data_IF_810217369849
#
_entry.id   IF_810217369849
#
_cell.length_a   1.000
_cell.length_b   1.000
_cell.length_c   1.000
_cell.angle_alpha   90.00
_cell.angle_beta   90.00
_cell.angle_gamma   90.00
#
_symmetry.space_group_name_H-M   'P 1'
#
loop_
_entity.id
_entity.type
_entity.pdbx_description
1 polymer ?
#
# COMPACT_ATOMS: atom_id res chain seq x y z
N UNK A 1 -12.65 -36.39 10.53
CA UNK A 1 -13.34 -35.07 11.27
C UNK A 1 -12.20 -34.26 11.38
N UNK A 2 -10.95 -34.59 12.17
CA UNK A 2 -9.81 -33.48 12.42
C UNK A 2 -9.41 -33.10 10.90
N UNK A 3 -9.09 -33.65 10.18
CA UNK A 3 -8.65 -33.14 8.85
C UNK A 3 -9.27 -32.24 8.12
N UNK A 4 -10.79 -31.93 8.62
CA UNK A 4 -11.66 -31.04 8.15
C UNK A 4 -11.41 -29.94 8.78
N UNK A 5 -10.89 -29.60 10.20
CA UNK A 5 -10.84 -29.00 10.62
C UNK A 5 -9.64 -27.96 10.22
N UNK A 6 -8.14 -29.08 10.02
CA UNK A 6 -7.26 -28.47 9.78
C UNK A 6 -7.54 -27.74 7.94
N UNK A 7 -8.28 -28.13 7.14
CA UNK A 7 -8.42 -28.15 6.02
C UNK A 7 -8.76 -26.21 6.28
N UNK A 8 -9.87 -25.85 7.17
CA UNK A 8 -10.70 -24.75 7.03
C UNK A 8 -9.18 -23.65 7.84
N UNK A 9 -8.95 -24.08 9.10
CA UNK A 9 -8.33 -23.24 9.56
C UNK A 9 -7.09 -22.73 8.59
N UNK A 10 -6.43 -23.55 7.67
CA UNK A 10 -5.17 -23.09 6.39
C UNK A 10 -5.88 -22.49 5.37
N UNK A 11 -7.19 -22.69 5.26
CA UNK A 11 -7.73 -21.74 4.16
C UNK A 11 -7.59 -20.40 5.11
N UNK A 12 -8.13 -19.89 5.98
CA UNK A 12 -8.33 -19.13 6.42
C UNK A 12 -7.39 -17.81 6.52
N UNK A 13 -5.77 -18.83 6.70
CA UNK A 13 -5.15 -18.06 6.50
C UNK A 13 -3.89 -17.60 5.81
N UNK A 14 -4.86 -18.17 4.16
CA UNK A 14 -4.18 -17.84 3.16
C UNK A 14 -4.78 -15.95 2.79
N UNK A 15 -4.08 -15.61 2.04
CA UNK A 15 -4.57 -14.19 1.83
C UNK A 15 -4.27 -14.29 0.32
N UNK A 16 -5.47 -13.88 -0.55
CA UNK A 16 -5.47 -13.86 -2.13
C UNK A 16 -5.13 -12.00 -2.11
N UNK A 17 -4.36 -11.97 -3.67
CA UNK A 17 -4.32 -10.73 -3.87
C UNK A 17 -5.80 -10.09 -3.61
N UNK A 18 -6.37 -10.42 -4.50
CA UNK A 18 -8.23 -9.54 -4.15
C UNK A 18 -7.72 -9.32 -2.29
N UNK A 19 -7.78 -9.79 -1.54
CA UNK A 19 -7.91 -9.56 -0.44
C UNK A 19 -7.17 -8.39 0.35
N UNK A 20 -5.66 -8.55 -0.23
CA UNK A 20 -5.06 -7.48 -0.13
C UNK A 20 -5.11 -6.07 -0.72
N UNK A 21 -5.61 -6.18 -2.09
CA UNK A 21 -5.96 -5.03 -2.34
C UNK A 21 -7.12 -4.27 -1.99
N UNK A 22 -7.84 -5.32 -1.68
CA UNK A 22 -9.13 -4.79 -1.17
C UNK A 22 -8.82 -4.24 0.13
N UNK A 23 -7.88 -4.81 1.23
CA UNK A 23 -7.80 -4.35 2.27
C UNK A 23 -7.05 -3.11 2.38
N UNK A 24 -5.48 -3.18 1.46
CA UNK A 24 -4.80 -1.93 1.37
C UNK A 24 -5.53 -0.63 0.64
N UNK A 25 -6.28 -1.04 -0.26
CA UNK A 25 -7.27 0.28 -0.56
C UNK A 25 -8.20 0.77 0.07
N UNK A 26 -8.86 0.54 1.43
CA UNK A 26 -9.22 0.86 2.23
C UNK A 26 -8.83 1.79 2.80
N UNK A 27 -7.80 0.98 3.64
CA UNK A 27 -6.59 2.26 4.41
C UNK A 27 -6.12 3.29 3.69
N UNK A 28 -6.01 2.64 2.41
CA UNK A 28 -5.16 4.27 1.30
C UNK A 28 -5.81 5.30 1.49
N UNK A 29 -7.46 4.95 1.28
CA UNK A 29 -8.38 5.97 1.06
C UNK A 29 -8.78 7.06 1.87
N UNK A 30 -8.40 6.53 3.20
CA UNK A 30 -8.52 7.51 4.09
C UNK A 30 -7.81 8.63 4.09
N UNK A 31 -7.02 8.50 3.62
CA UNK A 31 -5.89 9.68 3.40
C UNK A 31 -6.61 11.48 2.99
N UNK A 32 -6.41 11.93 3.48
CA UNK A 32 -6.97 13.48 2.83
C UNK A 32 -5.72 14.11 1.92
N UNK A 33 -6.33 14.28 0.76
CA UNK A 33 -5.22 14.29 -0.26
C UNK A 33 -5.53 15.77 -1.06
N UNK A 34 -6.79 16.46 -0.17
CA UNK A 34 -7.21 17.74 -0.65
C UNK A 34 -6.19 18.85 -0.65
N UNK A 35 -5.12 19.09 0.05
CA UNK A 35 -4.04 19.78 -0.07
C UNK A 35 -2.82 19.92 -0.61
N UNK A 36 -3.25 18.21 -1.28
CA UNK A 36 -1.64 18.17 -1.92
C UNK A 36 -2.28 18.17 -3.70
N UNK A 37 -1.78 19.27 -4.36
CA UNK A 37 -1.31 19.87 -5.63
C UNK A 37 -0.74 19.29 -6.50
N UNK A 38 0.21 18.30 -6.10
CA UNK A 38 1.03 18.04 -7.04
C UNK A 38 0.74 16.72 -7.25
N UNK A 39 0.62 15.98 -8.41
CA UNK A 39 0.33 15.18 -9.38
C UNK A 39 1.70 14.08 -8.28
N UNK A 40 1.23 12.93 -8.07
CA UNK A 40 1.59 11.87 -7.34
C UNK A 40 1.33 10.46 -8.26
N UNK A 41 2.36 9.65 -8.68
CA UNK A 41 1.66 8.56 -9.11
C UNK A 41 2.82 7.16 -8.02
N UNK A 42 2.41 6.16 -7.60
CA UNK A 42 3.23 5.35 -7.32
C UNK A 42 2.66 4.18 -7.23
N UNK A 43 3.66 3.18 -7.58
CA UNK A 43 3.12 1.64 -7.88
C UNK A 43 3.74 0.82 -6.76
N UNK A 44 3.17 -0.32 -6.74
CA UNK A 44 3.40 -0.94 -5.60
C UNK A 44 3.68 -2.57 -6.17
N UNK A 45 4.35 -2.77 -5.75
CA UNK A 45 4.80 -4.16 -5.92
C UNK A 45 4.99 -4.97 -4.90
N UNK A 46 3.61 -6.03 -4.74
CA UNK A 46 3.44 -6.98 -3.33
C UNK A 46 4.57 -8.19 -3.42
N UNK A 47 5.25 -8.67 -2.86
CA UNK A 47 5.80 -10.14 -2.88
C UNK A 47 5.69 -11.30 -2.24
N UNK A 48 5.80 -12.13 -2.14
CA UNK A 48 5.34 -13.50 -1.52
C UNK A 48 3.89 -13.58 -1.51
N UNK A 49 3.28 -13.61 -0.57
CA UNK A 49 1.73 -14.31 -0.68
C UNK A 49 0.74 -12.40 -0.39
N UNK A 50 0.18 -13.13 -1.53
CA UNK A 50 -0.71 -11.84 -2.02
C UNK A 50 -0.17 -11.12 -3.36
N UNK A 51 1.13 -11.97 -4.30
CA UNK A 51 1.64 -11.21 -5.02
C UNK A 51 0.89 -10.55 -5.87
N UNK A 52 1.19 -9.17 -6.17
CA UNK A 52 0.65 -8.91 -7.50
C UNK A 52 1.18 -7.08 -7.52
N UNK A 53 0.37 -6.46 -8.28
CA UNK A 53 1.01 -4.74 -8.15
C UNK A 53 -0.34 -4.04 -8.47
N UNK A 54 -0.08 -2.91 -7.92
CA UNK A 54 -1.54 -2.39 -7.86
C UNK A 54 -0.81 -0.63 -8.02
N UNK A 55 -1.48 0.54 -8.09
CA UNK A 55 -1.37 1.88 -8.51
C UNK A 55 -2.26 2.42 -7.03
N UNK A 56 -1.28 3.47 -6.90
CA UNK A 56 -1.96 4.65 -6.11
C UNK A 56 -1.81 6.10 -6.75
N UNK A 57 -2.06 6.87 -7.38
CA UNK A 57 -2.61 8.33 -7.57
C UNK A 57 -3.09 9.67 -7.32
N UNK A 58 -2.55 10.59 -6.87
CA UNK A 58 -2.63 11.78 -6.40
C UNK A 58 -3.08 12.83 -7.71
N UNK A 59 -4.16 13.32 -8.03
CA UNK A 59 -4.51 14.23 -9.18
C UNK A 59 -5.66 14.81 -8.83
N UNK A 60 -5.51 16.41 -8.99
CA UNK A 60 -6.36 17.07 -8.75
C UNK A 60 -7.58 17.01 -7.47
N UNK A 61 -6.62 16.78 -6.55
CA UNK A 61 -7.12 17.05 -4.79
C UNK A 61 -7.70 15.53 -4.56
N UNK A 62 -7.65 14.56 -5.58
CA UNK A 62 -7.98 13.34 -5.12
C UNK A 62 -7.05 11.70 -5.19
N UNK A 63 -7.85 11.08 -4.66
CA UNK A 63 -6.98 9.59 -4.46
C UNK A 63 -7.37 8.27 -5.13
N UNK A 64 -6.76 8.47 -6.32
CA UNK A 64 -6.84 6.86 -6.62
C UNK A 64 -6.28 5.77 -6.54
N UNK A 65 -7.03 4.40 -6.14
CA UNK A 65 -6.30 3.30 -6.30
C UNK A 65 -6.74 1.92 -7.19
N UNK A 66 -6.13 1.68 -7.65
CA UNK A 66 -6.30 0.97 -8.87
C UNK A 66 -5.52 -0.12 -9.31
N UNK A 67 -6.26 -1.40 -9.71
CA UNK A 67 -5.16 -3.02 -9.53
C UNK A 67 -4.40 -3.38 -10.88
N UNK A 68 -4.18 -2.26 -10.95
CA UNK A 68 -3.24 -1.73 -12.52
C UNK A 68 -1.85 -0.95 -11.92
N UNK A 69 -1.07 -1.63 -13.49
CA UNK A 69 0.39 -1.07 -13.45
C UNK A 69 0.43 0.49 -13.62
N UNK A 70 1.01 0.96 -13.57
CA UNK A 70 1.60 2.62 -13.46
C UNK A 70 2.18 3.31 -14.38
N UNK A 71 2.68 3.17 -15.27
CA UNK A 71 3.41 3.42 -16.37
C UNK A 71 4.39 4.47 -16.23
N UNK A 72 3.91 5.50 -15.85
CA UNK A 72 4.32 6.85 -15.78
C UNK A 72 4.65 7.40 -14.16
N UNK A 73 4.99 6.08 -13.42
CA UNK A 73 4.97 6.39 -11.99
C UNK A 73 6.26 7.49 -11.51
N UNK A 74 6.24 8.15 -10.78
CA UNK A 74 6.71 8.54 -9.76
C UNK A 74 7.90 7.88 -8.78
N UNK A 75 7.59 6.77 -8.38
CA UNK A 75 8.08 5.76 -7.52
C UNK A 75 7.39 4.37 -7.43
N UNK A 76 8.62 3.43 -6.91
CA UNK A 76 7.76 2.52 -7.09
C UNK A 76 8.29 1.99 -5.67
N UNK A 77 6.92 1.17 -4.90
CA UNK A 77 7.68 0.74 -3.60
C UNK A 77 7.44 -1.42 -4.07
N UNK A 78 8.28 -1.65 -3.40
CA UNK A 78 8.66 -3.47 -3.21
C UNK A 78 8.30 -3.78 -1.93
N UNK A 79 7.37 -4.56 -1.53
CA UNK A 79 7.46 -4.96 -0.33
C UNK A 79 6.42 -6.12 0.22
N UNK A 80 6.29 -6.63 1.14
CA UNK A 80 5.26 -7.81 1.39
C UNK A 80 3.97 -7.05 2.19
N UNK A 81 3.11 -8.07 1.62
CA UNK A 81 1.96 -7.73 1.72
C UNK A 81 1.56 -6.75 3.13
N UNK A 82 2.02 -7.86 4.18
CA UNK A 82 2.08 -7.36 6.25
C UNK A 82 2.76 -6.21 6.09
N UNK A 83 4.20 -6.11 5.49
CA UNK A 83 5.09 -4.99 5.87
C UNK A 83 4.14 -3.73 5.19
N UNK A 84 3.27 -3.63 4.04
CA UNK A 84 2.58 -2.54 3.44
C UNK A 84 1.11 -2.00 4.38
N UNK A 85 0.79 -2.91 4.84
CA UNK A 85 -0.55 -3.03 5.81
C UNK A 85 0.25 -2.01 6.78
N UNK A 86 1.32 -2.43 7.84
CA UNK A 86 1.73 -2.03 8.61
C UNK A 86 2.58 -0.23 8.05
N UNK A 87 2.62 -0.10 7.12
CA UNK A 87 2.95 1.48 6.76
C UNK A 87 1.42 2.11 6.21
N UNK A 88 0.86 1.64 6.09
CA UNK A 88 -0.42 2.16 5.89
C UNK A 88 -1.57 2.44 6.86
N UNK A 89 -1.35 1.33 7.90
CA UNK A 89 -1.80 1.62 9.04
C UNK A 89 -1.07 2.30 10.15
N UNK A 90 -0.09 3.03 9.83
CA UNK A 90 0.91 4.01 10.77
C UNK A 90 1.82 3.53 11.42
N UNK A 91 1.63 2.20 11.80
CA UNK A 91 2.64 1.47 12.40
C UNK A 91 3.78 1.70 12.54
N UNK A 92 4.13 1.36 11.34
CA UNK A 92 5.27 1.63 10.95
C UNK A 92 6.09 2.66 9.71
N UNK A 93 7.12 3.51 10.22
CA UNK A 93 7.18 4.79 9.20
C UNK A 93 7.77 3.77 7.91
N UNK A 94 8.11 4.30 6.96
CA UNK A 94 8.09 3.95 5.63
C UNK A 94 9.40 4.12 5.58
N UNK A 95 9.83 5.52 6.32
CA UNK A 95 11.87 5.59 6.41
C UNK A 95 12.68 4.26 6.89
N UNK A 96 12.10 4.20 8.14
CA UNK A 96 12.54 2.85 8.85
C UNK A 96 12.35 1.29 7.99
N UNK A 97 10.99 1.72 7.74
CA UNK A 97 10.90 0.47 6.45
C UNK A 97 12.08 -0.17 5.48
N UNK A 98 12.94 1.17 5.19
CA UNK A 98 13.72 1.13 4.08
C UNK A 98 15.01 0.65 4.63
N UNK A 99 15.05 1.31 5.59
CA UNK A 99 16.27 1.10 6.67
C UNK A 99 16.88 -0.55 6.74
N UNK A 100 15.65 -0.80 7.37
CA UNK A 100 15.57 -2.18 7.82
C UNK A 100 15.63 -3.42 6.87
N UNK A 101 15.67 -2.75 5.11
CA UNK A 101 15.74 -3.41 4.08
C UNK A 101 14.29 -4.68 4.14
N UNK A 102 12.80 -3.59 4.40
CA UNK A 102 11.57 -4.16 4.47
C UNK A 102 10.74 -3.47 3.52
N UNK A 103 11.17 -2.24 2.81
CA UNK A 103 10.55 -1.83 1.41
C UNK A 103 11.53 -1.36 0.69
N UNK A 104 11.49 -1.56 -0.14
CA UNK A 104 12.47 -1.15 -1.83
C UNK A 104 11.89 0.03 -2.32
N UNK A 105 12.82 1.04 -2.53
CA UNK A 105 12.08 2.25 -2.83
C UNK A 105 13.03 2.82 -4.44
N UNK A 106 12.23 2.94 -5.56
CA UNK A 106 12.80 2.92 -6.81
C UNK A 106 12.06 4.43 -7.68
N UNK A 107 12.82 4.93 -8.32
CA UNK A 107 12.07 6.35 -8.78
C UNK A 107 12.77 7.39 -8.10
N UNK A 108 11.53 8.64 -8.31
CA UNK A 108 11.95 9.81 -7.62
C UNK A 108 12.25 9.67 -6.02
N UNK A 109 13.07 10.08 -5.30
CA UNK A 109 13.02 10.09 -4.23
C UNK A 109 12.31 10.85 -3.60
N UNK A 110 12.54 12.37 -3.87
CA UNK A 110 11.94 13.56 -3.08
C UNK A 110 10.40 13.33 -3.16
N UNK A 111 9.71 12.51 -4.27
CA UNK A 111 8.39 11.92 -4.51
C UNK A 111 7.85 11.28 -3.52
N UNK A 112 8.79 10.22 -3.58
CA UNK A 112 8.34 8.93 -2.58
C UNK A 112 8.47 9.10 -1.14
N UNK A 113 8.77 10.37 -1.17
CA UNK A 113 9.18 11.15 0.40
C UNK A 113 7.42 10.98 0.94
N UNK A 114 6.98 11.85 0.06
CA UNK A 114 5.52 12.62 -0.10
C UNK A 114 4.66 11.35 0.47
N UNK A 115 4.82 10.05 0.43
CA UNK A 115 4.01 9.11 0.87
C UNK A 115 3.64 8.97 2.53
N UNK A 116 5.15 9.21 3.15
CA UNK A 116 4.61 9.49 4.34
C UNK A 116 3.87 10.20 4.85
N UNK A 117 3.46 11.76 4.22
CA UNK A 117 2.61 12.33 4.44
C UNK A 117 1.28 12.25 4.19
N UNK A 118 0.74 11.62 3.02
CA UNK A 118 0.25 10.98 2.45
C UNK A 118 -0.64 9.88 3.02
N UNK A 119 -0.22 9.09 4.05
CA UNK A 119 -0.22 8.05 5.01
C UNK A 119 -0.56 9.01 6.24
N UNK A 120 -0.04 10.02 6.54
CA UNK A 120 -0.26 10.22 8.13
C UNK A 120 -1.60 11.41 7.83
N UNK A 121 -1.84 11.88 6.49
CA UNK A 121 -3.29 12.65 6.41
C UNK A 121 -4.24 12.46 6.44
N UNK A 122 -4.56 11.97 7.51
CA UNK A 122 -6.21 11.02 7.10
C UNK A 122 -7.14 12.29 7.44
N UNK A 123 -8.35 11.91 6.79
CA UNK A 123 -9.41 12.09 6.99
C UNK A 123 -10.43 12.76 8.29
N UNK A 124 -10.75 13.82 8.69
CA UNK A 124 -11.08 14.35 9.68
C UNK A 124 -12.29 12.91 10.75
N UNK A 125 -12.40 12.51 11.47
CA UNK A 125 -13.19 11.48 12.23
C UNK A 125 -14.48 12.10 12.94
N UNK A 126 -15.43 11.99 12.36
CA UNK A 126 -17.06 12.19 13.28
C UNK A 126 -17.24 11.36 14.44
#
# INVERSE_FOLDING_TARGET
MVEKMTFTVEKEDIMTYADMFSKVKGMLMEADVSDIHEHLAYQFNITGEAEGIFYAEVKGGQLYVEPYEYFDRDAMFTCSAETLFKIADGKTDPILAVTLGKLKVEGNIDKALRLKELINSKKPQK
#
